data_IF_774963368057
#
_entry.id   IF_774963368057
#
_cell.length_a   1.000
_cell.length_b   1.000
_cell.length_c   1.000
_cell.angle_alpha   90.00
_cell.angle_beta   90.00
_cell.angle_gamma   90.00
#
_symmetry.space_group_name_H-M   'P 1'
#
loop_
_entity.id
_entity.type
_entity.pdbx_description
1 polymer ?
#
# COMPACT_ATOMS: atom_id res chain seq x y z
N UNK A 1 -9.51 16.74 10.08
CA UNK A 1 -7.97 16.00 9.39
C UNK A 1 -7.50 17.14 8.08
N UNK A 2 -6.58 17.26 8.53
CA UNK A 2 -5.51 19.13 7.56
C UNK A 2 -4.77 18.54 6.72
N UNK A 3 -5.25 17.61 5.61
CA UNK A 3 -4.61 16.91 4.42
C UNK A 3 -4.54 17.85 3.41
N UNK A 4 -2.91 18.51 2.95
CA UNK A 4 -2.71 19.30 2.12
C UNK A 4 -2.39 18.49 0.49
N UNK A 5 -2.32 19.11 -0.33
CA UNK A 5 -2.25 18.34 -1.81
C UNK A 5 -1.19 19.05 -1.48
N UNK A 6 0.10 19.44 -1.33
CA UNK A 6 1.40 19.90 -1.44
C UNK A 6 2.28 18.95 -0.42
N UNK A 7 1.55 18.12 0.25
CA UNK A 7 2.01 16.91 1.54
C UNK A 7 2.51 16.18 0.41
N UNK A 8 1.50 15.63 -0.52
CA UNK A 8 1.85 14.19 -1.25
C UNK A 8 3.32 14.56 -2.12
N UNK A 9 4.18 14.28 -1.80
CA UNK A 9 5.50 14.14 -2.85
C UNK A 9 6.20 12.43 -3.06
N UNK A 10 5.45 11.91 -2.93
CA UNK A 10 5.69 10.24 -3.28
C UNK A 10 4.98 9.62 -4.47
N UNK A 11 6.01 9.42 -5.07
CA UNK A 11 4.90 8.80 -6.65
C UNK A 11 4.98 7.12 -5.99
N UNK A 12 3.75 6.65 -5.97
CA UNK A 12 3.62 5.38 -5.45
C UNK A 12 2.99 5.04 -6.80
N UNK A 13 2.94 3.44 -7.02
CA UNK A 13 2.11 2.76 -8.27
C UNK A 13 1.55 1.74 -6.86
N UNK A 14 0.41 1.19 -8.03
CA UNK A 14 -0.24 -0.48 -6.74
C UNK A 14 -0.34 -1.19 -7.76
N UNK A 15 0.27 -2.44 -7.24
CA UNK A 15 0.15 -3.52 -8.26
C UNK A 15 -0.63 -4.82 -7.60
N UNK A 16 -0.95 -5.29 -8.67
CA UNK A 16 -1.78 -6.73 -8.25
C UNK A 16 -1.05 -8.06 -8.15
N UNK A 17 -1.39 -9.22 -7.39
CA UNK A 17 -0.83 -10.19 -8.05
C UNK A 17 -1.70 -10.73 -8.50
N UNK A 18 -1.14 -11.36 -9.84
CA UNK A 18 -1.75 -12.05 -10.97
C UNK A 18 -1.23 -13.53 -11.17
N UNK A 19 -1.94 -14.75 -11.37
CA UNK A 19 -1.77 -15.81 -11.53
C UNK A 19 -1.85 -15.97 -13.07
N UNK A 20 -0.76 -16.73 -13.65
CA UNK A 20 -0.79 -17.45 -15.18
C UNK A 20 -0.10 -18.59 -14.88
N UNK A 21 -0.76 -19.15 -16.38
CA UNK A 21 -0.80 -20.60 -16.19
C UNK A 21 0.77 -20.65 -17.12
N UNK A 22 1.54 -21.75 -16.43
CA UNK A 22 2.85 -21.57 -17.26
C UNK A 22 3.01 -22.63 -18.06
N UNK A 23 1.67 -23.42 -18.53
CA UNK A 23 1.75 -24.33 -19.42
C UNK A 23 1.74 -26.07 -19.42
N UNK A 24 2.25 -25.73 -18.48
CA UNK A 24 3.00 -27.15 -17.62
C UNK A 24 2.37 -27.96 -16.09
N UNK A 25 1.09 -27.32 -15.77
CA UNK A 25 0.21 -27.76 -14.98
C UNK A 25 0.77 -26.74 -13.86
N UNK A 26 1.66 -25.95 -13.99
CA UNK A 26 1.75 -24.50 -12.55
C UNK A 26 1.11 -23.84 -12.99
N UNK A 27 1.87 -22.50 -12.25
CA UNK A 27 1.29 -21.30 -12.33
C UNK A 27 2.90 -20.30 -11.96
N UNK A 28 2.27 -18.66 -12.64
CA UNK A 28 3.53 -18.29 -12.39
C UNK A 28 2.68 -16.84 -11.96
N UNK A 29 3.43 -16.72 -11.06
CA UNK A 29 3.00 -15.47 -10.05
C UNK A 29 3.39 -14.07 -10.62
N UNK A 30 2.27 -13.11 -11.10
CA UNK A 30 3.14 -11.39 -11.64
C UNK A 30 2.69 -10.99 -10.96
N UNK A 31 3.53 -9.33 -10.67
CA UNK A 31 2.76 -8.28 -9.98
C UNK A 31 2.43 -7.47 -11.48
N UNK A 32 1.38 -6.91 -11.51
CA UNK A 32 0.65 -5.99 -12.75
C UNK A 32 0.50 -4.83 -12.01
N UNK A 33 0.90 -3.67 -12.49
CA UNK A 33 0.89 -2.40 -12.01
C UNK A 33 -0.76 -2.00 -12.67
N UNK A 34 -0.88 -1.13 -11.96
CA UNK A 34 -2.41 -1.01 -12.16
C UNK A 34 -2.18 0.74 -12.01
N UNK A 35 -2.05 1.39 -11.09
CA UNK A 35 -1.91 2.76 -11.00
C UNK A 35 -1.08 3.15 -10.03
N UNK A 36 -0.88 4.81 -10.99
CA UNK A 36 0.13 5.13 -9.61
C UNK A 36 -0.25 6.98 -9.44
N UNK A 37 -0.03 7.32 -8.65
CA UNK A 37 -0.67 8.49 -7.75
C UNK A 37 0.41 9.20 -7.21
N UNK A 38 0.27 10.20 -6.68
CA UNK A 38 1.17 10.79 -5.21
C UNK A 38 0.19 10.60 -3.98
N UNK A 39 1.71 10.23 -3.12
CA UNK A 39 0.94 10.04 -1.90
C UNK A 39 1.81 10.86 -0.80
N UNK A 40 1.86 10.99 0.16
CA UNK A 40 2.13 10.85 1.77
C UNK A 40 2.34 9.63 2.14
N UNK A 41 3.94 9.71 2.87
CA UNK A 41 4.12 8.51 3.39
C UNK A 41 4.88 8.98 4.85
N UNK A 42 4.46 8.47 6.05
CA UNK A 42 4.58 8.84 7.33
C UNK A 42 5.17 7.62 7.70
N UNK A 43 6.28 7.57 8.69
CA UNK A 43 7.09 7.09 9.17
C UNK A 43 6.15 6.23 10.93
N UNK A 44 5.42 5.11 10.65
CA UNK A 44 4.72 5.34 12.51
C UNK A 44 5.63 4.68 13.52
N UNK A 45 6.39 4.02 13.19
CA UNK A 45 7.81 3.40 13.70
C UNK A 45 7.35 2.52 14.56
N UNK A 46 8.08 2.13 15.61
CA UNK A 46 8.08 1.02 16.82
C UNK A 46 6.81 1.28 17.51
N UNK A 47 5.90 2.52 17.48
CA UNK A 47 4.61 2.38 19.15
C UNK A 47 3.40 0.78 18.15
N UNK A 48 3.43 1.02 16.88
CA UNK A 48 2.58 -0.32 16.49
C UNK A 48 3.17 -1.65 16.29
N UNK A 49 4.26 -1.58 16.73
CA UNK A 49 5.21 -2.86 17.04
C UNK A 49 4.85 -3.61 18.47
N UNK A 50 4.46 -2.79 19.23
CA UNK A 50 4.22 -3.08 20.97
C UNK A 50 2.97 -3.83 20.68
N UNK A 51 1.92 -3.14 19.73
CA UNK A 51 0.80 -3.87 19.84
C UNK A 51 0.56 -5.37 19.28
N UNK A 52 1.38 -5.75 18.42
CA UNK A 52 1.53 -6.94 17.57
C UNK A 52 1.71 -8.24 18.09
N UNK A 53 2.28 -7.70 19.35
CA UNK A 53 3.00 -8.90 20.47
C UNK A 53 3.65 -9.62 19.92
N UNK A 54 4.69 -9.35 18.97
CA UNK A 54 5.95 -10.09 17.90
C UNK A 54 6.62 -8.82 17.74
N UNK A 55 8.31 -8.74 17.78
CA UNK A 55 9.04 -7.99 17.13
C UNK A 55 9.06 -7.97 16.11
N UNK A 56 8.04 -7.01 14.96
CA UNK A 56 8.16 -7.78 13.91
C UNK A 56 9.21 -6.51 12.77
N UNK A 57 10.36 -7.18 12.30
CA UNK A 57 10.78 -6.11 11.74
C UNK A 57 10.67 -5.34 10.58
N UNK A 58 9.37 -5.60 10.10
CA UNK A 58 8.34 -4.51 9.40
C UNK A 58 8.11 -3.34 10.31
N UNK A 59 8.34 -2.64 8.99
CA UNK A 59 7.87 -1.13 9.29
C UNK A 59 6.44 -0.58 9.40
N UNK A 60 5.77 -0.17 9.61
CA UNK A 60 4.49 0.51 10.11
C UNK A 60 4.76 1.93 9.59
N UNK A 61 3.76 2.30 8.29
CA UNK A 61 3.85 3.35 7.01
C UNK A 61 2.68 3.61 7.46
N UNK A 62 2.31 5.12 7.62
CA UNK A 62 0.76 5.59 6.89
C UNK A 62 0.94 6.29 5.56
N UNK A 63 0.03 5.75 4.85
CA UNK A 63 -0.08 6.35 3.10
C UNK A 63 -1.19 6.60 2.76
N UNK A 64 -1.24 8.15 2.65
CA UNK A 64 -1.98 9.04 2.34
C UNK A 64 -2.50 9.30 1.11
N UNK A 65 -3.31 8.92 0.38
CA UNK A 65 -3.55 9.65 -0.75
C UNK A 65 -4.81 10.15 -1.03
N UNK A 66 -5.28 11.18 -2.52
CA UNK A 66 -6.72 11.60 -3.02
C UNK A 66 -7.20 10.02 -3.36
N UNK A 67 -8.42 10.20 -3.65
CA UNK A 67 -9.16 9.23 -3.43
C UNK A 67 -9.85 9.34 -4.86
N UNK A 68 -8.50 9.07 -5.95
CA UNK A 68 -8.65 9.43 -7.52
C UNK A 68 -8.69 7.75 -7.47
N UNK A 69 -8.70 6.83 -7.38
CA UNK A 69 -8.34 5.65 -7.95
C UNK A 69 -9.02 5.11 -8.58
N UNK A 70 -9.30 4.34 -9.91
CA UNK A 70 -9.75 3.70 -10.99
C UNK A 70 -10.65 2.31 -10.73
N UNK A 71 -9.64 1.59 -9.86
CA UNK A 71 -9.90 0.57 -9.22
C UNK A 71 -10.36 0.40 -7.68
N UNK A 72 -10.79 -0.60 -6.91
CA UNK A 72 -11.19 -0.85 -5.41
C UNK A 72 -9.93 -1.46 -5.38
N UNK A 73 -9.39 -0.92 -4.03
CA UNK A 73 -8.06 -2.02 -3.28
C UNK A 73 -8.48 -3.44 -2.50
N UNK A 74 -7.52 -4.17 -3.24
CA UNK A 74 -8.08 -5.36 -2.65
C UNK A 74 -7.14 -5.62 -1.92
N UNK A 75 -6.87 -5.75 -0.39
CA UNK A 75 -5.76 -6.11 0.81
C UNK A 75 -4.85 -7.26 0.22
N UNK A 76 -5.63 -8.25 0.40
CA UNK A 76 -5.34 -9.23 0.09
C UNK A 76 -4.07 -9.84 -1.29
N UNK A 77 -4.10 -9.02 -2.12
CA UNK A 77 -3.52 -9.24 -3.52
C UNK A 77 -2.61 -8.25 -4.11
N UNK A 78 -3.45 -6.74 -3.37
CA UNK A 78 -2.53 -6.02 -4.12
C UNK A 78 -1.57 -5.21 -3.08
N UNK A 79 0.01 -4.62 -3.59
CA UNK A 79 0.68 -4.14 -2.65
C UNK A 79 1.20 -2.57 -3.22
N UNK A 80 1.91 -1.91 -2.73
CA UNK A 80 2.34 -0.23 -2.85
C UNK A 80 3.72 -0.81 -3.08
N UNK A 81 4.13 0.00 -4.17
CA UNK A 81 5.29 0.03 -4.73
C UNK A 81 6.03 1.40 -4.53
N UNK A 82 7.02 1.62 -4.00
CA UNK A 82 7.41 2.93 -3.68
C UNK A 82 9.11 2.99 -4.27
N UNK A 83 9.72 3.35 -5.42
CA UNK A 83 10.95 2.87 -6.12
C UNK A 83 11.59 1.69 -5.95
N UNK A 84 12.29 1.17 -5.24
CA UNK A 84 12.30 -0.34 -5.02
C UNK A 84 11.97 -0.63 -3.62
N UNK A 85 10.90 -0.04 -3.08
CA UNK A 85 10.39 -0.68 -1.94
C UNK A 85 9.12 -1.09 -1.80
N UNK A 86 8.50 -1.94 -0.70
CA UNK A 86 6.81 -2.61 -1.69
C UNK A 86 6.85 -2.52 0.21
N UNK A 87 5.00 -2.40 0.06
CA UNK A 87 4.53 -2.16 1.17
C UNK A 87 3.18 -2.82 1.08
N UNK A 88 2.68 -3.82 2.10
CA UNK A 88 1.71 -4.59 2.23
C UNK A 88 0.78 -3.66 3.40
N UNK A 89 -0.68 -3.46 2.11
CA UNK A 89 -1.59 -3.12 2.47
C UNK A 89 -2.46 -3.64 3.66
N UNK A 90 -2.53 -2.93 5.47
CA UNK A 90 -2.89 -4.16 6.40
C UNK A 90 -4.14 -2.97 6.51
N UNK A 91 -4.53 -1.74 6.32
CA UNK A 91 -5.32 -1.28 6.36
C UNK A 91 -5.67 -0.57 5.59
N UNK A 92 -7.04 0.22 5.12
CA UNK A 92 -7.57 1.03 4.60
C UNK A 92 -8.60 1.79 5.20
N UNK A 93 -8.85 2.92 5.67
CA UNK A 93 -9.50 4.14 6.09
C UNK A 93 -9.66 5.12 4.99
N UNK A 94 -11.29 5.43 5.07
CA UNK A 94 -11.78 6.39 4.12
C UNK A 94 -11.84 7.79 4.86
N UNK A 95 -11.19 8.48 4.81
CA UNK A 95 -10.92 10.28 5.56
C UNK A 95 -12.09 10.71 5.51
N UNK A 96 -13.08 11.79 6.01
CA UNK A 96 -14.13 11.81 6.27
C UNK A 96 -15.49 11.54 5.10
N UNK A 97 -16.37 12.52 5.28
CA UNK A 97 -17.74 12.18 4.81
C UNK A 97 -17.92 12.34 3.60
N UNK A 98 -16.89 12.59 2.63
CA UNK A 98 -16.59 12.61 1.16
C UNK A 98 -16.10 11.73 0.83
N UNK A 99 -14.99 11.30 1.45
CA UNK A 99 -13.81 9.94 0.99
C UNK A 99 -13.44 10.59 0.20
N UNK A 100 -12.68 12.40 0.28
CA UNK A 100 -11.92 12.22 -0.49
C UNK A 100 -10.27 11.83 -0.38
N UNK A 101 -9.92 11.39 0.56
CA UNK A 101 -8.99 10.84 1.16
C UNK A 101 -8.92 9.66 1.30
N UNK A 102 -7.72 8.49 1.09
CA UNK A 102 -7.79 7.30 1.91
C UNK A 102 -6.37 6.96 2.43
N UNK A 103 -6.12 7.00 3.53
CA UNK A 103 -5.59 6.42 4.50
C UNK A 103 -4.99 4.95 4.56
N UNK A 104 -4.01 4.47 4.22
CA UNK A 104 -3.32 2.98 4.33
C UNK A 104 -2.63 2.90 5.29
N UNK A 105 -2.92 1.68 5.82
CA UNK A 105 -2.02 1.48 7.09
C UNK A 105 -1.15 0.30 6.07
N UNK A 106 0.34 0.52 6.42
CA UNK A 106 1.12 -0.57 5.39
C UNK A 106 2.39 -1.11 6.45
N UNK A 107 3.05 -1.95 5.61
CA UNK A 107 3.91 -2.66 6.36
C UNK A 107 4.79 -3.03 6.02
N UNK A 108 6.55 -2.04 5.62
CA UNK A 108 7.36 -2.54 4.96
C UNK A 108 7.36 -4.06 5.01
N UNK A 109 7.91 -4.41 3.32
CA UNK A 109 7.78 -5.79 3.45
C UNK A 109 9.22 -6.03 2.39
N UNK A 110 9.69 -7.86 2.17
CA UNK A 110 11.02 -7.59 1.47
C UNK A 110 10.45 -7.87 -0.15
N UNK A 111 11.26 -7.32 -0.76
CA UNK A 111 10.94 -7.78 -2.38
C UNK A 111 11.11 -8.77 -2.46
N UNK A 112 9.96 -9.66 -3.14
CA UNK A 112 9.76 -10.96 -3.35
C UNK A 112 10.03 -10.98 -4.84
#
# INVERSE_FOLDING_TARGET
>A
MDIRIGELRHRITFERLSRASDGQGGFEIHWVELQSCWAKIENKGARERVFAEKIEENRIFLITIRNTLDHEIEMSMDRIKFGDRFFQIKGIEYVDERRFWIQLTCAEGVAS
#
